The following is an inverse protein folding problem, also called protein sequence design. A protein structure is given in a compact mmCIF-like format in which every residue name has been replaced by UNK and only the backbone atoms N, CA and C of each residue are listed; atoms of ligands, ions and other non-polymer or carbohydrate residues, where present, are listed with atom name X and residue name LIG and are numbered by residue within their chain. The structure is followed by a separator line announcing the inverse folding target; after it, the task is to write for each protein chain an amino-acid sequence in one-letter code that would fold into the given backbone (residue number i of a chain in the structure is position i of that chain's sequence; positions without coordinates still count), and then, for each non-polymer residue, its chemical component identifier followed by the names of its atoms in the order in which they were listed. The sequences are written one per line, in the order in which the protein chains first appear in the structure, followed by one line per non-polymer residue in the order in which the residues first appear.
data_IF_688478340702
#
_entry.id   IF_688478340702
#
_cell.length_a   1.000
_cell.length_b   1.000
_cell.length_c   1.000
_cell.angle_alpha   90.00
_cell.angle_beta   90.00
_cell.angle_gamma   90.00
#
_symmetry.space_group_name_H-M   'P 1'
#
loop_
_entity.id
_entity.type
_entity.pdbx_description
1 polymer ?
#
# COMPACT_ATOMS: atom_id res chain seq x y z
N UNK A 1 19.25 -13.06 -4.65
CA UNK A 1 19.53 -11.48 -4.35
C UNK A 1 18.52 -10.66 -4.53
N UNK A 2 17.78 -9.83 -4.45
CA UNK A 2 16.98 -9.64 -4.80
C UNK A 2 17.56 -7.35 -4.90
N UNK A 3 17.24 -7.14 -6.25
CA UNK A 3 17.78 -5.71 -6.56
C UNK A 3 17.29 -4.94 -5.40
N UNK A 4 18.41 -3.90 -4.57
CA UNK A 4 18.02 -3.07 -3.75
C UNK A 4 17.23 -1.99 -4.14
N UNK A 5 16.79 -1.59 -5.22
CA UNK A 5 15.88 -0.65 -6.03
C UNK A 5 13.80 -1.43 -5.53
N UNK A 6 13.87 -2.41 -5.34
CA UNK A 6 12.27 -2.49 -5.47
C UNK A 6 12.13 -1.99 -3.51
N UNK A 7 12.72 -2.20 -2.44
CA UNK A 7 12.77 -1.40 -1.31
C UNK A 7 12.25 0.16 -1.19
N UNK A 8 12.81 0.86 -1.80
CA UNK A 8 13.28 2.29 -1.55
C UNK A 8 12.10 2.86 -2.22
N UNK A 9 11.49 2.00 -3.02
CA UNK A 9 9.94 2.64 -4.19
C UNK A 9 9.14 2.12 -2.71
N UNK A 10 8.57 1.57 -1.90
CA UNK A 10 7.91 0.48 -1.26
C UNK A 10 7.88 1.51 0.19
N UNK A 11 9.22 2.56 0.46
CA UNK A 11 9.14 3.30 1.99
C UNK A 11 8.40 4.42 1.46
N UNK A 12 8.75 4.76 0.32
CA UNK A 12 8.18 6.26 0.00
C UNK A 12 7.08 6.50 -0.33
N UNK A 13 6.48 5.30 -0.71
CA UNK A 13 5.04 5.13 -0.90
C UNK A 13 4.13 5.35 0.73
N UNK A 14 4.57 4.07 1.10
CA UNK A 14 4.10 3.63 2.51
C UNK A 14 4.05 5.56 3.23
N UNK A 15 5.08 6.21 3.31
CA UNK A 15 5.02 7.41 4.55
C UNK A 15 4.12 8.22 3.77
N UNK A 16 4.31 8.80 2.19
CA UNK A 16 3.01 9.37 1.61
C UNK A 16 1.84 8.80 2.05
N UNK A 17 1.23 7.34 1.53
CA UNK A 17 -0.57 6.80 1.97
C UNK A 17 -0.43 6.85 3.17
N UNK A 18 0.31 6.89 4.25
CA UNK A 18 0.34 7.03 5.89
C UNK A 18 -0.05 8.40 6.24
N UNK A 19 0.10 9.38 5.59
CA UNK A 19 -0.18 10.84 5.61
C UNK A 19 -1.26 11.39 5.17
N UNK A 20 -1.72 10.47 3.58
CA UNK A 20 -2.80 10.86 2.87
C UNK A 20 -4.08 10.79 3.16
N UNK A 21 -4.08 8.86 3.84
CA UNK A 21 -5.20 8.23 4.19
C UNK A 21 -6.09 9.08 5.36
N UNK A 22 -5.12 9.98 6.08
CA UNK A 22 -5.65 10.52 7.10
C UNK A 22 -6.56 11.97 6.93
N UNK A 23 -5.88 12.72 6.13
CA UNK A 23 -6.95 13.66 5.64
C UNK A 23 -8.73 12.91 4.36
N UNK A 24 -9.43 12.72 5.73
CA UNK A 24 -10.73 12.46 5.55
C UNK A 24 -10.91 13.09 4.17
N UNK A 25 -10.67 13.09 2.78
CA UNK A 25 -10.93 13.39 1.28
C UNK A 25 -11.98 13.63 0.82
N UNK A 26 -13.31 13.96 1.25
CA UNK A 26 -14.22 14.22 0.54
C UNK A 26 -15.05 13.15 -0.41
N UNK A 27 -16.02 12.90 -0.49
CA UNK A 27 -16.72 11.43 -1.45
C UNK A 27 -16.01 11.79 -2.91
N UNK A 28 -15.56 12.23 -3.71
CA UNK A 28 -14.60 12.41 -4.34
C UNK A 28 -13.17 12.72 -4.18
N UNK A 29 -12.60 11.60 -4.85
CA UNK A 29 -11.18 11.89 -5.14
C UNK A 29 -10.61 13.30 -5.33
N UNK A 30 -9.70 14.03 -4.55
CA UNK A 30 -9.69 15.68 -4.81
C UNK A 30 -8.50 15.68 -6.21
N UNK A 31 -8.58 16.39 -6.93
CA UNK A 31 -7.64 16.82 -7.84
C UNK A 31 -6.57 17.62 -7.09
N UNK A 32 -7.10 18.29 -6.27
CA UNK A 32 -5.76 18.71 -5.50
C UNK A 32 -4.92 17.93 -4.84
N UNK A 33 -5.31 16.22 -4.44
CA UNK A 33 -4.59 15.48 -4.13
C UNK A 33 -3.18 15.10 -5.25
N UNK A 34 -3.78 14.78 -6.10
CA UNK A 34 -2.89 14.11 -7.23
C UNK A 34 -1.75 15.25 -7.49
N UNK A 35 -2.04 16.67 -7.34
CA UNK A 35 -1.46 17.84 -7.99
C UNK A 35 -0.35 18.21 -6.88
N UNK A 36 -0.99 17.94 -5.71
CA UNK A 36 0.37 18.10 -4.24
C UNK A 36 1.34 17.32 -4.39
N UNK A 37 0.78 15.72 -4.63
CA UNK A 37 1.30 14.87 -4.85
C UNK A 37 2.56 14.88 -6.15
N UNK A 38 2.38 15.32 -7.18
CA UNK A 38 3.13 15.98 -8.01
C UNK A 38 4.32 16.94 -7.54
N UNK A 39 3.87 17.52 -7.41
CA UNK A 39 4.70 18.91 -6.57
C UNK A 39 5.69 18.28 -5.35
N UNK A 40 5.22 16.85 -4.86
CA UNK A 40 6.76 16.93 -3.55
C UNK A 40 7.25 15.60 -4.40
N UNK A 41 6.77 14.88 -5.75
CA UNK A 41 7.73 14.12 -6.37
C UNK A 41 8.90 14.71 -7.44
N UNK A 42 10.14 13.91 -7.48
CA UNK A 42 10.96 14.02 -8.65
C UNK A 42 10.47 14.70 -10.11
N UNK A 43 10.56 15.33 -10.34
CA UNK A 43 10.08 15.42 -12.13
C UNK A 43 10.22 14.11 -13.35
N UNK A 44 10.88 12.95 -12.89
CA UNK A 44 11.58 11.88 -13.21
C UNK A 44 10.85 10.89 -12.71
N UNK A 45 10.26 10.81 -11.65
CA UNK A 45 9.50 9.65 -10.91
C UNK A 45 8.16 9.78 -11.87
N UNK A 46 7.57 8.51 -12.37
CA UNK A 46 6.37 8.15 -12.57
C UNK A 46 6.00 7.11 -11.48
N UNK A 47 5.26 7.31 -10.68
CA UNK A 47 4.47 6.67 -9.33
C UNK A 47 3.60 5.87 -10.03
N UNK A 48 3.44 4.59 -9.65
CA UNK A 48 2.25 3.82 -9.51
C UNK A 48 1.11 3.66 -8.38
N UNK A 49 -0.02 4.33 -8.78
CA UNK A 49 -0.96 4.84 -7.47
C UNK A 49 -1.84 3.23 -7.98
N UNK A 50 -2.06 2.93 -6.31
CA UNK A 50 -2.87 1.73 -5.91
C UNK A 50 -3.94 2.00 -5.20
N UNK A 51 -4.98 1.90 -5.62
CA UNK A 51 -5.95 2.19 -5.14
C UNK A 51 -7.15 1.02 -5.09
N UNK A 52 -7.80 1.05 -4.16
CA UNK A 52 -8.94 0.46 -3.32
C UNK A 52 -10.31 0.49 -4.80
N UNK A 53 -11.41 -0.02 -4.17
CA UNK A 53 -12.87 -0.25 -5.22
C UNK A 53 -13.58 1.17 -5.14
N UNK A 54 -13.07 2.06 -4.16
CA UNK A 54 -13.60 3.57 -3.75
C UNK A 54 -13.74 4.50 -5.25
N UNK A 55 -12.48 4.23 -5.53
CA UNK A 55 -11.49 4.97 -6.88
C UNK A 55 -12.17 4.43 -8.70
N UNK A 56 -12.85 5.32 -9.41
CA UNK A 56 -13.18 5.31 -10.27
C UNK A 56 -13.17 5.43 -11.56
N UNK A 57 -13.68 5.26 -12.62
CA UNK A 57 -12.83 5.95 -14.19
C UNK A 57 -11.91 6.99 -13.83
N UNK A 58 -12.95 8.09 -13.64
CA UNK A 58 -12.30 9.83 -13.75
C UNK A 58 -11.33 9.69 -12.82
N UNK A 59 -10.69 9.34 -11.57
CA UNK A 59 -9.53 9.11 -11.34
C UNK A 59 -8.36 8.49 -12.14
N UNK A 60 -8.54 7.15 -12.64
CA UNK A 60 -7.76 6.39 -13.62
C UNK A 60 -7.20 7.24 -15.02
N UNK A 61 -8.68 8.14 -15.34
CA UNK A 61 -8.11 9.04 -16.77
C UNK A 61 -7.12 10.22 -15.49
N UNK A 62 -7.20 11.11 -14.87
CA UNK A 62 -6.40 12.09 -13.87
C UNK A 62 -5.11 11.55 -13.75
N UNK A 63 -4.71 10.41 -13.32
CA UNK A 63 -3.73 9.44 -12.94
C UNK A 63 -2.66 9.91 -14.57
N UNK A 64 -3.66 8.99 -15.39
CA UNK A 64 -2.70 8.90 -16.61
C UNK A 64 -2.87 10.35 -17.22
N UNK A 65 -3.37 11.14 -17.27
CA UNK A 65 -3.15 12.23 -17.82
C UNK A 65 -1.46 13.09 -17.41
N UNK A 66 -1.14 12.43 -15.71
CA UNK A 66 -0.08 13.22 -15.11
C UNK A 66 1.07 12.33 -16.06
N UNK A 67 0.72 11.55 -16.98
CA UNK A 67 1.84 10.36 -17.18
C UNK A 67 1.93 8.81 -16.45
N UNK A 68 1.18 9.22 -15.38
CA UNK A 68 1.83 8.05 -14.30
C UNK A 68 0.76 7.05 -14.71
N UNK A 69 1.55 5.84 -13.66
CA UNK A 69 0.71 4.45 -13.65
C UNK A 69 -0.37 4.32 -12.52
N UNK A 70 -1.59 3.57 -12.55
CA UNK A 70 -1.83 3.42 -11.70
C UNK A 70 -2.74 1.61 -11.93
N UNK A 71 -3.14 0.88 -10.48
CA UNK A 71 -3.64 -0.48 -10.68
C UNK A 71 -4.78 -0.48 -9.84
N UNK A 72 -5.95 -0.74 -9.76
CA UNK A 72 -7.50 0.11 -9.51
C UNK A 72 -7.75 -1.56 -9.11
N UNK A 73 -8.59 -1.33 -8.08
CA UNK A 73 -9.80 -3.18 -7.84
C UNK A 73 -10.73 -2.42 -8.29
N UNK A 74 -11.53 -2.81 -9.30
CA UNK A 74 -12.99 -2.44 -9.82
C UNK A 74 -13.96 -3.41 -9.20
N UNK A 75 -15.36 -3.08 -8.59
CA UNK A 75 -15.90 -3.81 -7.62
C UNK A 75 -17.29 -3.57 -7.55
N UNK A 76 -18.60 -3.79 -7.36
CA UNK A 76 -19.64 -3.74 -7.36
C UNK A 76 -20.50 -3.67 -8.47
N UNK A 77 -21.53 -2.57 -8.87
CA UNK A 77 -22.11 -2.67 -10.14
C UNK A 77 -21.76 -2.11 -11.36
N UNK A 78 -20.19 -2.41 -11.88
CA UNK A 78 -19.71 -1.98 -12.81
C UNK A 78 -19.51 -3.35 -14.06
N UNK A 79 -19.86 -2.63 -15.01
CA UNK A 79 -19.89 -3.31 -16.81
C UNK A 79 -18.16 -3.55 -17.21
N UNK A 80 -17.80 -4.28 -17.76
CA UNK A 80 -16.91 -4.60 -18.38
C UNK A 80 -17.27 -4.98 -19.39
N UNK A 81 -15.67 -4.55 -20.75
CA UNK A 81 -16.18 -5.24 -22.25
C UNK A 81 -14.93 -5.84 -22.35
N UNK A 82 -15.13 -7.19 -22.56
CA UNK A 82 -13.86 -7.88 -22.70
C UNK A 82 -13.45 -8.14 -24.48
N UNK A 83 -12.22 -8.20 -24.56
CA UNK A 83 -11.61 -8.24 -26.21
C UNK A 83 -12.65 -8.95 -26.99
N UNK A 84 -12.97 -8.43 -28.08
CA UNK A 84 -13.42 -9.55 -29.18
C UNK A 84 -14.89 -9.61 -28.65
N UNK A 85 -15.26 -8.63 -27.93
CA UNK A 85 -16.71 -9.20 -27.55
C UNK A 85 -17.45 -7.36 -27.63
N UNK A 86 -18.85 -7.02 -28.16
CA UNK A 86 -19.90 -6.13 -28.38
C UNK A 86 -19.85 -5.32 -27.10
N UNK A 87 -21.05 -6.83 -26.01
CA UNK A 87 -21.34 -6.41 -24.72
C UNK A 87 -21.08 -5.92 -23.83
N UNK A 88 -21.32 -4.78 -23.23
CA UNK A 88 -21.08 -5.17 -21.63
C UNK A 88 -21.20 -6.04 -20.27
N UNK A 89 -20.87 -6.50 -20.15
CA UNK A 89 -20.98 -7.78 -19.08
C UNK A 89 -20.30 -7.32 -17.21
N UNK A 90 -21.22 -7.56 -16.68
CA UNK A 90 -21.17 -7.35 -15.13
C UNK A 90 -19.47 -8.42 -14.83
N UNK A 91 -19.17 -7.53 -14.01
CA UNK A 91 -17.93 -8.05 -13.42
C UNK A 91 -18.60 -9.18 -12.65
N UNK A 92 -19.32 -9.78 -11.69
CA UNK A 92 -20.54 -11.08 -11.50
C UNK A 92 -20.07 -11.94 -12.33
N UNK A 93 -20.64 -11.61 -13.54
CA UNK A 93 -20.17 -12.46 -14.66
C UNK A 93 -18.56 -12.98 -14.80
N UNK A 94 -17.36 -12.31 -14.44
CA UNK A 94 -16.26 -12.50 -14.47
C UNK A 94 -15.68 -13.02 -13.63
N UNK A 95 -16.29 -12.90 -12.45
CA UNK A 95 -16.11 -13.43 -11.19
C UNK A 95 -16.26 -15.36 -11.60
N UNK A 96 -16.81 -15.48 -12.27
CA UNK A 96 -16.93 -16.98 -12.41
C UNK A 96 -15.97 -17.56 -13.50
N UNK A 97 -15.27 -16.96 -13.85
CA UNK A 97 -14.05 -17.44 -14.54
C UNK A 97 -12.56 -17.34 -14.02
N UNK A 98 -12.97 -17.24 -12.45
CA UNK A 98 -11.62 -16.73 -11.48
C UNK A 98 -11.03 -18.70 -11.74
N UNK A 99 -10.03 -18.89 -12.06
CA UNK A 99 -8.95 -19.78 -11.08
C UNK A 99 -8.05 -19.61 -10.43
N UNK A 100 -7.50 -20.38 -9.62
CA UNK A 100 -6.39 -20.76 -8.89
C UNK A 100 -5.17 -19.61 -8.99
N UNK A 101 -5.12 -19.65 -10.27
CA UNK A 101 -3.64 -18.57 -10.52
C UNK A 101 -4.49 -17.16 -11.01
N UNK A 102 -3.68 -15.80 -10.83
CA UNK A 102 -4.41 -14.82 -11.50
C UNK A 102 -4.18 -14.87 -12.95
N UNK A 103 -4.84 -14.71 -13.68
CA UNK A 103 -4.85 -14.45 -14.78
C UNK A 103 -5.42 -12.99 -15.07
N UNK A 104 -5.09 -12.85 -16.78
CA UNK A 104 -4.81 -11.65 -17.37
C UNK A 104 -6.20 -11.90 -18.22
N UNK A 105 -7.08 -10.88 -18.36
CA UNK A 105 -8.34 -11.07 -18.97
C UNK A 105 -8.32 -10.57 -20.36
N UNK A 106 -7.16 -9.18 -20.48
CA UNK A 106 -6.89 -8.26 -21.98
C UNK A 106 -7.01 -7.06 -21.82
N UNK A 107 -6.92 -6.25 -22.87
CA UNK A 107 -7.47 -4.73 -22.88
C UNK A 107 -8.63 -4.98 -22.91
N UNK A 108 -9.57 -4.17 -21.95
CA UNK A 108 -10.86 -4.24 -21.73
C UNK A 108 -11.19 -2.63 -21.96
N UNK A 109 -12.42 -2.41 -22.33
CA UNK A 109 -13.08 -1.30 -22.15
C UNK A 109 -13.42 -1.15 -20.21
N UNK A 110 -13.47 -0.70 -19.59
CA UNK A 110 -14.47 -0.06 -18.35
C UNK A 110 -15.29 0.84 -18.05
N UNK A 111 -16.88 0.85 -17.53
CA UNK A 111 -17.40 1.10 -17.31
C UNK A 111 -18.11 2.05 -18.98
N UNK A 112 -19.91 1.34 -19.21
CA UNK A 112 -20.40 1.62 -19.76
C UNK A 112 -20.90 3.31 -20.18
N UNK A 113 -21.06 4.05 -19.21
CA UNK A 113 -20.77 5.09 -19.22
C UNK A 113 -19.90 6.24 -20.18
N UNK A 114 -18.50 5.80 -19.36
CA UNK A 114 -17.17 6.78 -19.31
C UNK A 114 -16.42 5.23 -19.99
N UNK A 115 -16.72 5.09 -21.03
CA UNK A 115 -15.53 3.90 -21.68
C UNK A 115 -14.58 4.40 -21.21
N UNK A 116 -13.44 3.32 -20.84
CA UNK A 116 -12.32 3.54 -20.86
C UNK A 116 -11.13 2.38 -20.89
N UNK A 117 -10.22 1.97 -21.87
CA UNK A 117 -9.61 1.34 -22.02
C UNK A 117 -8.28 0.89 -21.09
N UNK A 118 -8.43 0.16 -20.39
CA UNK A 118 -7.17 -0.33 -19.67
C UNK A 118 -6.95 -1.84 -19.95
N UNK A 119 -6.04 -2.48 -19.18
CA UNK A 119 -5.54 -4.27 -19.28
C UNK A 119 -6.06 -4.34 -17.82
N UNK A 120 -6.44 -5.84 -17.99
CA UNK A 120 -7.38 -6.40 -16.85
C UNK A 120 -7.01 -7.82 -16.28
N UNK A 121 -6.85 -7.46 -15.07
CA UNK A 121 -6.35 -8.75 -14.34
C UNK A 121 -7.35 -9.63 -13.35
N UNK A 122 -7.63 -11.06 -13.51
CA UNK A 122 -8.57 -11.51 -12.35
C UNK A 122 -7.77 -12.23 -11.65
N UNK A 123 -7.67 -11.84 -9.71
CA UNK A 123 -6.83 -12.49 -9.02
C UNK A 123 -7.83 -12.61 -7.99
N UNK A 124 -7.60 -13.71 -7.47
CA UNK A 124 -7.87 -14.22 -6.25
C UNK A 124 -7.61 -16.27 -6.01
N UNK A 125 -8.04 -16.33 -4.76
CA UNK A 125 -8.27 -17.77 -4.64
C UNK A 125 -9.16 -18.26 -5.35
N UNK A 126 -8.98 -19.51 -6.04
CA UNK A 126 -10.32 -19.94 -6.56
C UNK A 126 -11.62 -20.24 -5.59
N UNK A 127 -12.61 -19.25 -6.29
CA UNK A 127 -13.95 -19.70 -5.42
C UNK A 127 -14.47 -20.40 -5.56
N UNK A 128 -14.17 -21.35 -4.21
CA UNK A 128 -14.77 -22.48 -3.52
C UNK A 128 -15.75 -21.81 -2.81
N UNK A 129 -17.51 -21.68 -3.24
CA UNK A 129 -18.41 -21.48 -2.87
C UNK A 129 -18.75 -22.51 -1.63
N UNK A 130 -18.13 -22.43 -0.23
CA UNK A 130 -18.41 -22.70 1.28
C UNK A 130 -20.36 -22.61 1.27
N UNK A 131 -21.21 -23.06 0.96
CA UNK A 131 -22.44 -22.48 1.56
C UNK A 131 -22.68 -21.93 2.72
N UNK A 132 -21.76 -22.23 3.68
CA UNK A 132 -22.28 -21.72 5.03
C UNK A 132 -21.50 -20.36 5.47
N UNK A 133 -21.00 -19.28 4.44
CA UNK A 133 -20.46 -18.29 5.02
C UNK A 133 -20.85 -16.81 4.81
N UNK A 134 -21.95 -16.97 5.26
CA UNK A 134 -22.97 -15.41 4.83
C UNK A 134 -21.95 -14.23 5.07
N UNK A 135 -20.63 -14.06 5.00
CA UNK A 135 -19.61 -12.97 5.41
C UNK A 135 -19.34 -12.69 3.58
N UNK A 136 -20.08 -12.04 2.72
CA UNK A 136 -19.28 -12.51 1.70
C UNK A 136 -18.00 -11.49 0.56
N UNK A 137 -17.76 -10.26 1.80
CA UNK A 137 -16.73 -9.54 1.15
C UNK A 137 -14.98 -9.89 1.26
N UNK A 138 -14.76 -10.91 2.16
CA UNK A 138 -13.42 -11.29 2.07
C UNK A 138 -12.65 -12.28 1.12
N UNK A 139 -13.89 -12.95 -0.06
CA UNK A 139 -14.04 -13.81 -0.64
C UNK A 139 -13.75 -13.60 -1.97
N UNK A 140 -14.27 -12.28 -2.53
CA UNK A 140 -14.62 -11.96 -4.05
C UNK A 140 -13.26 -11.75 -4.49
N UNK A 141 -12.70 -12.90 -5.71
CA UNK A 141 -12.05 -12.00 -6.41
C UNK A 141 -11.19 -10.58 -6.78
N UNK A 142 -10.22 -10.78 -7.02
CA UNK A 142 -10.01 -8.73 -7.26
C UNK A 142 -9.80 -9.10 -9.08
N UNK A 143 -11.13 -7.69 -9.44
CA UNK A 143 -10.88 -7.55 -10.57
C UNK A 143 -9.91 -6.57 -10.85
N UNK A 144 -8.41 -6.52 -11.16
CA UNK A 144 -7.73 -5.23 -11.02
C UNK A 144 -7.57 -4.68 -12.19
N UNK A 145 -7.43 -3.46 -12.37
CA UNK A 145 -7.58 -2.67 -13.65
C UNK A 145 -6.20 -2.01 -13.73
N UNK A 146 -5.73 -1.90 -14.95
CA UNK A 146 -4.21 -0.91 -14.99
C UNK A 146 -4.34 -0.37 -16.09
N UNK A 147 -3.15 0.37 -16.28
CA UNK A 147 -2.81 1.10 -17.60
C UNK A 147 -0.92 0.61 -18.00
N UNK A 148 -0.50 -0.10 -16.77
CA UNK A 148 0.71 -0.20 -17.56
C UNK A 148 0.68 -1.14 -18.37
N UNK A 149 1.99 -1.08 -18.61
CA UNK A 149 2.32 -2.19 -20.68
C UNK A 149 2.89 -3.40 -20.08
N UNK A 150 2.09 -4.32 -20.56
CA UNK A 150 1.95 -5.79 -20.60
C UNK A 150 4.12 -6.24 -20.20
N UNK A 151 4.32 -6.83 -19.27
CA UNK A 151 5.56 -7.44 -19.12
C UNK A 151 5.75 -9.46 -18.52
N UNK A 152 6.57 -10.03 -18.50
CA UNK A 152 6.77 -11.06 -18.43
C UNK A 152 5.88 -11.38 -16.76
N UNK A 153 5.21 -12.24 -16.72
CA UNK A 153 3.87 -13.03 -15.38
C UNK A 153 3.62 -11.51 -15.11
N UNK A 154 2.76 -10.79 -16.16
CA UNK A 154 2.01 -9.51 -15.86
C UNK A 154 1.30 -9.68 -15.13
N UNK A 155 0.13 -11.29 -14.67
CA UNK A 155 -0.96 -11.11 -13.65
C UNK A 155 -0.75 -11.24 -12.47
N UNK A 156 0.69 -11.45 -12.27
CA UNK A 156 0.76 -12.10 -10.67
C UNK A 156 1.78 -10.66 -10.30
N UNK A 157 2.71 -9.82 -11.39
CA UNK A 157 3.20 -8.67 -10.77
C UNK A 157 1.98 -7.58 -10.20
N UNK A 158 1.04 -7.40 -11.43
CA UNK A 158 -0.31 -6.75 -11.12
C UNK A 158 -0.64 -7.10 -9.67
N UNK A 159 -1.17 -8.49 -9.21
CA UNK A 159 -1.27 -9.12 -8.13
C UNK A 159 -0.23 -8.30 -7.08
N UNK A 160 0.75 -8.77 -7.12
CA UNK A 160 1.52 -8.83 -5.71
C UNK A 160 1.97 -7.14 -5.78
N UNK A 161 1.76 -6.52 -6.84
CA UNK A 161 1.83 -5.04 -6.18
C UNK A 161 -0.11 -4.41 -5.73
N UNK A 162 -0.67 -4.84 -6.17
CA UNK A 162 -1.93 -4.90 -5.42
C UNK A 162 -1.88 -5.18 -4.33
N UNK A 163 -1.64 -6.55 -3.77
CA UNK A 163 -1.63 -6.70 -2.34
C UNK A 163 -0.67 -6.39 -1.36
N UNK A 164 0.39 -5.27 -2.21
CA UNK A 164 0.82 -5.00 -0.67
C UNK A 164 0.11 -3.70 -0.44
N UNK A 165 -1.01 -3.22 -0.92
CA UNK A 165 -1.78 -1.69 -0.38
C UNK A 165 -2.29 -2.67 0.82
N UNK A 166 -2.32 -4.18 1.58
CA UNK A 166 -2.92 -4.65 2.57
C UNK A 166 -1.49 -4.03 4.02
N UNK A 167 -1.03 -3.81 3.54
CA UNK A 167 0.25 -3.12 4.51
C UNK A 167 -0.42 -1.79 5.18
N UNK A 168 -1.20 -1.22 4.11
CA UNK A 168 -1.84 0.34 4.78
C UNK A 168 -2.55 -0.09 5.50
N UNK A 169 -3.55 -1.24 5.41
CA UNK A 169 -4.36 -1.54 6.38
C UNK A 169 -3.88 -2.17 7.61
N UNK A 170 -3.28 -2.94 7.58
CA UNK A 170 -2.05 -3.04 8.74
C UNK A 170 -1.16 -2.16 9.48
N UNK A 171 -0.99 -1.46 9.14
CA UNK A 171 -0.06 -0.19 9.41
C UNK A 171 -1.35 0.41 10.45
N UNK A 172 -3.00 0.62 10.15
CA UNK A 172 -3.59 1.03 10.31
C UNK A 172 -4.13 0.04 11.84
N UNK A 173 -4.24 -0.76 11.46
CA UNK A 173 -4.55 -1.81 12.46
C UNK A 173 -3.61 -1.73 13.96
N UNK A 174 -2.46 -1.79 12.93
CA UNK A 174 -1.28 -1.46 14.32
C UNK A 174 -1.34 -0.02 14.80
N UNK A 175 -1.78 0.75 14.42
CA UNK A 175 -2.21 2.03 15.00
C UNK A 175 -3.15 2.41 15.76
N UNK A 176 -4.11 1.38 15.50
CA UNK A 176 -5.36 1.64 16.75
C UNK A 176 -5.15 0.36 18.06
N UNK A 177 -4.53 -0.41 17.40
CA UNK A 177 -4.38 -1.45 18.64
C UNK A 177 -3.63 -1.16 20.00
N UNK A 178 -4.43 -1.76 20.67
CA UNK A 178 -3.61 -1.04 22.22
C UNK A 178 -2.66 -1.80 22.69
N UNK A 179 -2.60 -3.36 22.04
CA UNK A 179 -1.68 -4.62 22.39
C UNK A 179 -0.79 -4.01 21.50
N UNK A 180 -0.47 -3.84 19.95
CA UNK A 180 0.49 -4.20 18.81
C UNK A 180 0.89 -2.73 18.40
N UNK A 181 0.16 -1.63 19.01
CA UNK A 181 0.33 0.08 18.14
C UNK A 181 -0.02 1.00 18.96
N UNK A 182 -0.46 2.05 18.75
CA UNK A 182 -0.37 3.14 19.80
C UNK A 182 -1.85 3.17 20.28
N UNK A 183 -3.37 2.49 20.05
CA UNK A 183 -4.43 2.94 20.97
C UNK A 183 -4.90 3.48 20.01
N UNK A 184 -4.53 4.42 18.91
CA UNK A 184 -4.98 5.36 18.63
C UNK A 184 -7.22 5.61 18.77
N UNK A 185 -7.82 4.28 18.94
CA UNK A 185 -8.85 4.35 19.30
C UNK A 185 -9.14 4.85 20.96
N UNK A 186 -8.54 4.42 21.39
CA UNK A 186 -8.12 5.18 22.76
C UNK A 186 -8.93 6.39 22.91
N UNK A 187 -8.61 7.69 22.88
CA UNK A 187 -8.83 8.89 22.23
C UNK A 187 -9.97 9.26 21.67
N UNK A 188 -10.69 9.81 22.72
CA UNK A 188 -12.60 10.14 22.30
C UNK A 188 -12.30 11.96 21.82
N UNK A 189 -11.28 12.07 21.09
CA UNK A 189 -11.66 13.22 20.68
C UNK A 189 -11.86 13.43 19.32
N UNK A 190 -12.92 14.46 19.04
CA UNK A 190 -13.21 15.14 17.90
C UNK A 190 -13.16 16.34 16.97
N UNK A 191 -12.16 16.93 17.54
CA UNK A 191 -11.23 18.25 17.29
C UNK A 191 -10.54 17.93 15.86
N UNK A 192 -10.63 18.45 15.19
CA UNK A 192 -9.34 18.09 14.11
C UNK A 192 -8.23 18.59 14.40
N UNK A 193 -7.89 20.08 14.76
CA UNK A 193 -6.29 20.12 15.03
C UNK A 193 -5.86 19.27 16.19
N UNK A 194 -6.85 18.65 17.83
CA UNK A 194 -6.16 17.64 18.29
C UNK A 194 -6.53 16.52 17.68
N UNK A 195 -6.56 15.73 16.36
CA UNK A 195 -6.42 14.62 15.86
C UNK A 195 -5.20 14.98 14.74
N UNK A 196 -5.06 15.51 13.87
CA UNK A 196 -4.10 16.15 13.66
C UNK A 196 -2.45 16.21 14.32
N UNK A 197 -2.46 16.92 15.17
CA UNK A 197 -1.04 16.40 16.83
C UNK A 197 -1.21 15.27 16.98
N UNK A 198 -2.24 14.26 17.35
CA UNK A 198 -1.89 12.96 18.14
C UNK A 198 -1.61 12.22 16.79
N UNK A 199 -2.06 12.12 15.62
CA UNK A 199 -1.19 11.84 14.30
C UNK A 199 -0.06 11.85 13.82
N UNK A 200 0.79 13.19 13.96
CA UNK A 200 1.90 13.94 14.11
C UNK A 200 2.48 12.75 15.16
N UNK A 201 2.26 13.10 16.54
CA UNK A 201 2.70 12.17 17.50
C UNK A 201 2.86 10.73 17.33
N UNK A 202 1.51 10.36 16.33
CA UNK A 202 1.80 8.65 16.26
C UNK A 202 2.95 8.11 15.18
N UNK A 203 2.98 9.40 14.27
CA UNK A 203 3.75 9.39 13.25
C UNK A 203 5.42 9.53 13.70
N UNK A 204 5.48 10.25 14.62
CA UNK A 204 7.21 10.01 15.03
C UNK A 204 7.28 9.14 15.76
N UNK A 205 6.43 8.63 16.72
CA UNK A 205 6.80 7.22 17.39
C UNK A 205 6.73 6.19 16.84
N UNK A 206 5.72 5.60 15.59
CA UNK A 206 5.89 4.80 14.61
C UNK A 206 7.68 4.84 14.13
N UNK A 207 7.82 6.28 13.57
CA UNK A 207 9.15 6.16 12.63
C UNK A 207 10.48 5.86 13.87
N UNK A 208 10.42 6.18 15.10
CA UNK A 208 11.03 6.00 16.14
C UNK A 208 11.45 3.81 16.20
N UNK A 209 9.95 3.91 16.32
CA UNK A 209 9.79 2.45 16.82
C UNK A 209 10.51 1.57 15.06
N UNK A 210 10.07 2.17 14.22
CA UNK A 210 10.76 1.85 13.13
C UNK A 210 12.17 1.53 13.18
N UNK A 211 13.10 2.99 13.32
CA UNK A 211 14.37 3.21 13.67
C UNK A 211 14.90 2.24 14.24
N UNK A 212 14.41 1.63 15.34
CA UNK A 212 14.87 0.69 16.70
C UNK A 212 15.06 -0.39 16.27
N UNK A 213 13.90 -1.29 15.19
CA UNK A 213 13.69 -2.79 15.05
C UNK A 213 14.25 -2.62 13.96
N UNK A 214 14.91 -1.52 13.18
CA UNK A 214 15.84 -1.48 11.99
C UNK A 214 17.15 -1.78 12.47
N UNK A 215 17.57 -1.26 13.51
CA UNK A 215 19.03 -0.99 14.45
C UNK A 215 19.20 -2.82 14.88
N UNK A 216 17.80 -3.08 15.43
CA UNK A 216 18.11 -4.51 15.99
C UNK A 216 18.60 -5.33 15.19
N UNK A 217 17.68 -5.59 13.92
CA UNK A 217 17.77 -6.23 12.57
C UNK A 217 19.06 -6.27 12.08
N UNK A 218 19.86 -4.90 12.18
CA UNK A 218 20.91 -4.76 11.37
C UNK A 218 22.17 -5.43 12.45
N UNK A 219 21.85 -5.42 14.01
CA UNK A 219 22.90 -5.51 14.79
C UNK A 219 22.50 -7.71 15.20
N UNK A 220 21.83 -8.19 14.47
CA UNK A 220 21.52 -9.39 14.67
C UNK A 220 20.14 -10.16 15.88
N UNK A 221 20.09 -8.90 16.84
CA UNK A 221 19.07 -8.44 17.87
C UNK A 221 18.02 -9.04 17.79
N UNK A 222 17.20 -8.87 17.09
CA UNK A 222 15.75 -9.39 16.31
C UNK A 222 16.10 -11.00 16.93
N UNK A 223 16.89 -11.76 16.55
CA UNK A 223 16.76 -13.10 16.62
C UNK A 223 16.44 -13.13 18.58
N UNK A 224 16.09 -12.60 19.33
CA UNK A 224 16.12 -12.49 20.79
C UNK A 224 14.38 -12.55 20.75
N UNK A 225 13.76 -11.39 20.19
CA UNK A 225 12.44 -11.70 19.89
C UNK A 225 11.92 -12.98 19.37
N UNK A 226 12.45 -13.80 18.59
CA UNK A 226 11.45 -15.00 17.57
C UNK A 226 11.89 -15.99 18.31
N UNK A 227 10.88 -17.04 17.63
CA UNK A 227 11.12 -18.54 17.83
C UNK A 227 12.63 -18.92 16.90
N UNK A 228 12.92 -19.86 17.51
CA UNK A 228 14.18 -20.53 17.03
C UNK A 228 14.42 -21.12 15.79
N UNK A 229 13.09 -21.36 15.48
CA UNK A 229 13.04 -22.66 14.09
C UNK A 229 13.03 -21.47 12.66
N UNK A 230 13.05 -20.05 12.92
CA UNK A 230 13.37 -19.09 11.87
C UNK A 230 14.43 -18.48 12.37
N UNK A 231 15.40 -19.02 11.56
CA UNK A 231 16.80 -18.76 11.39
C UNK A 231 17.14 -17.60 10.46
N UNK A 232 16.70 -17.99 9.46
CA UNK A 232 17.12 -16.93 8.12
C UNK A 232 16.66 -15.50 7.70
N UNK A 233 15.22 -15.32 8.71
CA UNK A 233 14.53 -14.03 8.35
C UNK A 233 14.02 -13.33 9.66
N UNK A 234 14.26 -12.05 9.50
CA UNK A 234 12.94 -11.39 10.52
C UNK A 234 11.32 -11.95 10.61
N UNK A 235 10.99 -12.14 11.46
CA UNK A 235 9.47 -12.44 11.85
C UNK A 235 8.58 -11.48 12.12
N UNK A 236 9.31 -10.40 12.95
CA UNK A 236 8.39 -9.70 13.60
C UNK A 236 8.40 -7.97 12.67
N UNK A 237 7.19 -6.92 12.64
CA UNK A 237 8.07 -5.83 11.87
C UNK A 237 8.85 -5.14 12.88
N UNK A 238 9.17 -3.99 12.09
CA UNK A 238 10.00 -2.93 12.64
C UNK A 238 9.54 -2.09 13.65
N UNK A 239 8.24 -2.21 13.56
CA UNK A 239 7.86 -1.20 14.58
C UNK A 239 7.41 -1.91 15.85
N UNK A 240 6.98 -3.48 15.68
CA UNK A 240 6.68 -4.26 16.53
C UNK A 240 7.87 -4.71 17.64
N UNK A 241 8.86 -4.85 16.97
CA UNK A 241 10.02 -5.36 17.24
C UNK A 241 10.49 -3.78 17.79
N UNK A 242 10.48 -2.71 17.78
CA UNK A 242 11.17 -1.48 18.35
C UNK A 242 10.28 -1.06 19.59
N UNK A 243 9.33 -1.30 19.48
CA UNK A 243 8.14 -1.32 20.48
C UNK A 243 8.32 -2.26 21.56
N UNK A 244 8.90 -3.78 21.30
CA UNK A 244 9.31 -4.76 22.18
C UNK A 244 10.98 -4.36 22.87
N UNK A 245 11.43 -3.95 22.09
CA UNK A 245 13.07 -3.03 22.48
C UNK A 245 12.81 -2.11 23.53
N UNK A 246 12.02 -1.66 23.36
CA UNK A 246 11.53 0.25 24.26
C UNK A 246 11.02 -0.85 25.92
N UNK A 247 9.91 -1.55 25.83
CA UNK A 247 9.56 -2.37 26.77
C UNK A 247 10.46 -3.51 27.48
N UNK A 248 11.38 -4.08 27.00
CA UNK A 248 12.14 -5.33 26.83
C UNK A 248 13.30 -4.55 27.55
N UNK A 249 13.92 -3.66 28.75
CA UNK A 249 15.14 -3.30 28.57
C UNK A 249 16.30 -4.06 29.12
N UNK A 250 16.15 -5.46 28.87
CA UNK A 250 17.36 -6.38 28.36
C UNK A 250 18.06 -6.28 27.17
N UNK A 251 17.78 -5.97 26.11
CA UNK A 251 18.53 -5.87 25.18
C UNK A 251 18.40 -4.24 24.52
N UNK A 252 19.63 -3.46 25.34
CA UNK A 252 20.08 -2.73 24.63
C UNK A 252 20.29 -2.15 23.36
N UNK A 253 19.46 -0.79 22.84
CA UNK A 253 20.47 -0.73 20.98
C UNK A 253 21.49 0.21 21.48
N UNK A 254 22.55 0.49 20.83
CA UNK A 254 24.01 1.03 21.03
C UNK A 254 23.76 2.56 20.42
N UNK A 255 24.36 3.66 20.38
CA UNK A 255 24.20 4.98 19.45
C UNK A 255 24.79 4.60 17.99
N UNK A 256 26.14 3.61 17.78
CA UNK A 256 26.37 2.88 16.87
C UNK A 256 25.15 2.27 16.20
N UNK A 257 24.56 1.91 16.88
CA UNK A 257 23.28 0.83 15.85
C UNK A 257 22.36 1.29 15.53
N UNK A 258 22.09 2.51 16.09
CA UNK A 258 21.23 3.58 15.67
C UNK A 258 21.95 3.86 14.33
N UNK A 259 23.12 4.79 14.70
CA UNK A 259 23.22 5.59 13.36
C UNK A 259 23.60 4.41 12.41
N UNK A 260 23.94 2.99 12.21
CA UNK A 260 23.68 2.38 10.90
C UNK A 260 22.30 2.22 10.39
N UNK A 261 21.67 2.12 11.57
CA UNK A 261 20.14 2.21 10.88
C UNK A 261 19.81 3.68 10.33
N UNK A 262 20.32 4.81 10.43
CA UNK A 262 20.11 5.88 10.09
C UNK A 262 20.91 5.69 8.80
N UNK A 263 22.17 5.45 8.91
CA UNK A 263 22.99 5.20 7.33
C UNK A 263 21.99 4.74 6.18
N UNK A 264 21.61 3.34 6.47
CA UNK A 264 20.78 2.30 6.04
C UNK A 264 19.69 3.07 5.46
N UNK A 265 18.96 3.71 6.13
CA UNK A 265 17.80 4.49 5.92
C UNK A 265 18.16 5.79 4.83
N UNK A 266 18.99 6.90 4.99
CA UNK A 266 19.54 7.31 4.38
C UNK A 266 19.70 6.94 2.43
N UNK A 267 20.57 5.57 3.06
CA UNK A 267 21.03 5.35 1.47
C UNK A 267 19.57 4.80 0.67
N UNK A 268 18.60 4.35 1.39
CA UNK A 268 17.14 3.51 0.87
C UNK A 268 16.70 5.19 0.46
N UNK A 269 16.73 6.19 1.03
CA UNK A 269 16.20 7.32 0.30
C UNK A 269 16.73 8.44 -0.69
N UNK A 270 18.09 8.64 -0.61
CA UNK A 270 19.31 8.87 -1.70
C UNK A 270 18.69 8.65 -3.13
N UNK A 271 18.05 7.73 -3.45
CA UNK A 271 17.55 7.71 -4.62
C UNK A 271 16.38 8.49 -5.06
N UNK A 272 16.01 9.34 -3.96
CA UNK A 272 14.72 10.44 -4.14
C UNK A 272 15.38 11.23 -3.62
N UNK A 273 15.17 12.44 -5.07
CA UNK A 273 15.50 14.22 -4.97
C UNK A 273 14.59 14.90 -4.17
N UNK A 274 14.52 15.42 -2.77
CA UNK A 274 14.15 15.84 -2.24
C UNK A 274 14.08 17.30 -1.77
N UNK A 275 14.52 17.83 -2.97
CA UNK A 275 14.27 19.26 -3.13
C UNK A 275 13.27 19.75 -3.52
N UNK A 276 12.25 18.89 -4.37
CA UNK A 276 11.25 19.16 -4.57
C UNK A 276 9.90 19.48 -3.41
N UNK A 277 10.30 18.15 -2.63
CA UNK A 277 9.33 18.35 -1.17
C UNK A 277 9.63 19.57 -0.26
N UNK A 278 10.66 19.77 0.16
CA UNK A 278 11.01 21.11 0.57
C UNK A 278 10.51 22.36 0.07
N UNK A 279 10.08 22.68 -1.55
CA UNK A 279 9.69 23.66 -2.03
C UNK A 279 8.24 23.43 -2.03
N UNK A 280 7.62 22.50 -1.94
CA UNK A 280 6.40 21.98 -1.71
C UNK A 280 5.64 22.51 -0.78
N UNK A 281 6.78 22.18 0.84
CA UNK A 281 5.96 22.15 1.76
C UNK A 281 6.33 24.28 2.68
N UNK A 282 7.18 24.90 1.73
CA UNK A 282 7.19 26.07 2.17
C UNK A 282 6.18 26.63 1.39
#
# INVERSE_FOLDING_TARGET
MMPKTRWQLRCAVRLINNQLSQLKLSKAPDKTFLTRLKAMLPNRCRPVIVTDAGFKVPWFKEVSALGWHFIGRVRGKVSIRLPGQSEFISIAKVYKQNGQQPMVLGEIALGQSQEYACRAVLAGKGWKLRKKDKHHSYKEPWLLVSNLAYCFNYANKINKLYAARMQIEEAFRDQKSQTYGLGSDAHRTKKKGRLEVLLLLAALANWLHYMLGLAAELAGKHRSFQANSVKTRRVLSFNYLGKRLLRLARVGISGEEIQAAVRQLLEWVSVFDWSNVRKAIA
#
